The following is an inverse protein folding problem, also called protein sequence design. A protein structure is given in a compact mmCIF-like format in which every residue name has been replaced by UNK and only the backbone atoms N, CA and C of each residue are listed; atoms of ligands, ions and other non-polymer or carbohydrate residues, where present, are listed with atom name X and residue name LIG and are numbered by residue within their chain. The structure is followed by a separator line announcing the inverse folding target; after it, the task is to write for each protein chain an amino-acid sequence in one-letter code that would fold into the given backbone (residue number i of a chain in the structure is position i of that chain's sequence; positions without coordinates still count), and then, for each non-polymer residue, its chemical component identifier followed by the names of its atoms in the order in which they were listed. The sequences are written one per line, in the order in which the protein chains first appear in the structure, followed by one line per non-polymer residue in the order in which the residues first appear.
data_IF_060898666731
#
_entry.id   IF_060898666731
#
_cell.length_a   1.000
_cell.length_b   1.000
_cell.length_c   1.000
_cell.angle_alpha   90.00
_cell.angle_beta   90.00
_cell.angle_gamma   90.00
#
_symmetry.space_group_name_H-M   'P 1'
#
loop_
_entity.id
_entity.type
_entity.pdbx_description
1 polymer ?
#
# COMPACT_ATOMS: atom_id res chain seq x y z
N UNK A 1 32.87 19.62 10.76
CA UNK A 1 32.52 18.20 10.36
C UNK A 1 32.51 17.55 11.42
N UNK A 2 31.51 17.41 12.15
CA UNK A 2 31.86 16.38 13.42
C UNK A 2 31.60 14.90 12.54
N UNK A 3 31.96 13.76 13.21
CA UNK A 3 31.82 12.66 12.71
C UNK A 3 30.30 12.21 12.77
N UNK A 4 29.70 11.89 11.59
CA UNK A 4 28.59 10.94 11.76
C UNK A 4 29.06 9.86 11.75
N UNK A 5 29.09 8.87 13.38
CA UNK A 5 29.00 8.01 13.55
C UNK A 5 28.51 6.88 12.48
N UNK A 6 29.31 6.13 11.70
CA UNK A 6 29.23 5.11 10.87
C UNK A 6 27.68 4.43 11.22
N UNK A 7 26.71 4.60 10.66
CA UNK A 7 25.54 3.72 11.47
C UNK A 7 25.92 1.73 10.80
N UNK A 8 25.47 1.01 11.94
CA UNK A 8 25.40 0.02 11.66
C UNK A 8 24.69 -0.50 10.00
N UNK A 9 25.25 -1.06 9.04
CA UNK A 9 24.51 -1.67 7.83
C UNK A 9 25.17 -3.19 7.86
N UNK A 10 24.23 -3.64 7.03
CA UNK A 10 24.46 -5.28 6.62
C UNK A 10 25.48 -4.89 5.43
N UNK A 11 26.45 -5.91 5.53
CA UNK A 11 27.29 -6.18 4.36
C UNK A 11 26.75 -7.68 3.66
N UNK A 12 26.59 -7.35 2.55
CA UNK A 12 25.54 -8.67 2.25
C UNK A 12 26.54 -9.35 1.12
N UNK A 13 26.53 -10.83 1.35
CA UNK A 13 27.65 -11.42 0.27
C UNK A 13 26.95 -11.85 -0.83
N UNK A 14 25.28 -11.67 -0.85
CA UNK A 14 24.45 -12.31 -2.01
C UNK A 14 23.25 -10.84 -2.06
N UNK A 15 23.10 -10.71 -2.69
CA UNK A 15 21.54 -9.49 -3.06
C UNK A 15 20.79 -10.13 -4.31
N UNK A 16 19.56 -10.03 -4.37
CA UNK A 16 18.75 -10.08 -5.43
C UNK A 16 17.77 -8.82 -5.20
N UNK A 17 17.84 -7.38 -5.94
CA UNK A 17 17.38 -6.75 -5.84
C UNK A 17 17.29 -6.08 -7.54
N UNK A 18 16.04 -5.64 -7.75
CA UNK A 18 15.94 -4.64 -9.10
C UNK A 18 16.87 -3.22 -9.29
N UNK A 19 17.13 -3.12 -7.95
CA UNK A 19 18.03 -1.66 -7.69
C UNK A 19 19.20 -1.97 -8.49
N UNK A 20 20.34 -3.06 -8.38
CA UNK A 20 21.79 -3.52 -8.63
C UNK A 20 21.97 -3.59 -9.60
N UNK A 21 20.76 -3.98 -10.76
CA UNK A 21 20.81 -3.86 -12.27
C UNK A 21 20.47 -2.14 -12.89
N UNK A 22 20.00 -1.61 -12.25
CA UNK A 22 20.57 0.35 -12.81
C UNK A 22 21.80 0.77 -11.93
N UNK A 23 22.65 -0.26 -11.92
CA UNK A 23 23.68 0.41 -11.43
C UNK A 23 24.26 0.86 -9.97
N UNK A 24 23.28 0.47 -9.54
CA UNK A 24 23.40 0.94 -7.39
C UNK A 24 24.26 -0.24 -6.79
N UNK A 25 24.96 0.20 -6.17
CA UNK A 25 25.48 -0.36 -4.96
C UNK A 25 24.80 -0.92 -4.12
N UNK A 26 23.75 -0.64 -3.91
CA UNK A 26 23.22 -0.93 -2.33
C UNK A 26 22.17 -0.05 -2.27
N UNK A 27 21.10 0.26 -0.95
CA UNK A 27 20.24 0.73 -0.62
C UNK A 27 20.31 1.32 0.51
N UNK A 28 19.85 2.62 0.96
CA UNK A 28 19.90 3.51 1.89
C UNK A 28 18.35 3.30 2.65
N UNK A 29 18.20 2.91 3.59
CA UNK A 29 16.43 2.55 4.10
C UNK A 29 16.15 4.30 4.74
N UNK A 30 15.27 5.05 4.12
CA UNK A 30 14.84 6.47 4.82
C UNK A 30 13.60 6.13 5.94
N UNK A 31 13.06 5.28 6.09
CA UNK A 31 12.16 4.75 6.99
C UNK A 31 12.35 4.84 8.44
N UNK A 32 11.28 4.94 9.15
CA UNK A 32 11.49 4.90 10.57
C UNK A 32 11.92 4.00 11.23
N UNK A 33 12.99 4.34 12.26
CA UNK A 33 13.31 3.30 13.04
C UNK A 33 12.86 1.72 13.39
N UNK A 34 11.63 2.14 13.73
CA UNK A 34 11.01 1.01 14.34
C UNK A 34 10.82 -0.03 13.43
N UNK A 35 10.95 -0.02 11.75
CA UNK A 35 10.99 -1.17 10.74
C UNK A 35 12.42 -1.64 10.62
N UNK A 36 13.48 -1.20 11.18
CA UNK A 36 14.85 -1.74 11.21
C UNK A 36 14.98 -2.72 11.51
N UNK A 37 15.35 -4.19 10.83
CA UNK A 37 15.71 -5.24 11.32
C UNK A 37 17.22 -4.89 11.47
N UNK A 38 18.19 -4.10 10.92
CA UNK A 38 19.73 -3.82 12.06
C UNK A 38 19.44 -3.26 13.12
N UNK A 39 18.13 -2.14 13.56
CA UNK A 39 17.65 -1.47 14.79
C UNK A 39 17.07 -2.78 15.95
N UNK A 40 16.31 -3.41 15.21
CA UNK A 40 15.63 -4.45 16.27
C UNK A 40 17.25 -6.07 16.50
N UNK A 41 17.77 -5.96 15.79
CA UNK A 41 18.94 -7.34 16.05
C UNK A 41 19.59 -6.77 16.89
N UNK A 42 20.21 -5.66 16.51
CA UNK A 42 21.63 -4.82 17.66
C UNK A 42 20.98 -4.61 19.07
N UNK A 43 19.67 -4.06 19.05
CA UNK A 43 18.89 -3.71 20.20
C UNK A 43 18.83 -4.90 21.09
N UNK A 44 18.58 -6.22 20.89
CA UNK A 44 18.51 -7.02 21.43
C UNK A 44 19.94 -7.56 22.27
N UNK A 45 21.57 -6.51 21.86
CA UNK A 45 22.46 -6.68 22.70
C UNK A 45 22.26 -6.02 23.20
N UNK A 46 22.06 -5.14 23.35
CA UNK A 46 21.87 -3.95 24.45
C UNK A 46 22.40 -2.56 24.17
N UNK A 47 23.15 -2.86 22.77
CA UNK A 47 23.75 -2.05 21.96
C UNK A 47 22.62 -0.64 21.21
N UNK A 48 22.73 0.55 20.97
CA UNK A 48 22.09 1.40 20.26
C UNK A 48 22.69 1.45 19.13
N UNK A 49 23.82 0.79 18.74
CA UNK A 49 24.45 1.17 17.22
C UNK A 49 23.85 0.63 15.81
N UNK A 50 22.47 -0.07 16.28
CA UNK A 50 21.84 -0.03 15.31
C UNK A 50 20.89 0.85 14.79
N UNK A 51 20.36 2.06 15.32
CA UNK A 51 19.78 3.01 15.04
C UNK A 51 19.69 3.33 13.45
N UNK A 52 18.42 3.79 13.09
CA UNK A 52 18.80 4.08 11.75
C UNK A 52 19.72 5.27 11.32
N UNK A 53 20.14 5.38 10.14
CA UNK A 53 20.79 6.20 9.51
C UNK A 53 20.27 8.04 9.78
N UNK A 54 18.90 8.01 9.44
CA UNK A 54 18.28 9.67 9.71
C UNK A 54 18.16 9.91 11.07
N UNK A 55 17.76 8.41 12.19
CA UNK A 55 17.93 9.02 13.37
C UNK A 55 19.25 9.19 13.86
N UNK A 56 20.14 8.85 13.65
CA UNK A 56 21.21 8.84 13.88
C UNK A 56 22.04 10.15 13.26
N UNK A 57 21.35 10.60 12.00
CA UNK A 57 21.69 12.94 11.30
C UNK A 57 21.27 13.19 12.47
N UNK A 58 19.81 13.14 12.76
CA UNK A 58 18.77 14.12 13.66
C UNK A 58 19.43 13.93 15.18
N UNK A 59 19.92 13.55 15.76
CA UNK A 59 20.65 13.14 17.20
C UNK A 59 21.04 14.09 17.24
N UNK A 60 22.49 13.50 16.10
CA UNK A 60 23.51 14.26 16.04
C UNK A 60 23.29 15.71 15.97
N UNK A 61 22.28 16.65 15.47
CA UNK A 61 22.08 18.28 15.23
C UNK A 61 20.76 18.16 15.78
N UNK A 62 20.43 18.24 16.93
CA UNK A 62 19.02 18.55 17.03
C UNK A 62 18.61 19.70 16.94
N UNK A 63 19.43 20.63 16.69
CA UNK A 63 19.08 22.48 16.45
C UNK A 63 18.91 22.02 14.80
N UNK A 64 19.22 21.21 14.04
CA UNK A 64 18.70 21.20 12.70
C UNK A 64 17.68 20.40 12.36
N UNK A 65 16.44 20.88 11.15
CA UNK A 65 15.08 20.28 11.23
C UNK A 65 15.27 19.17 10.96
N UNK A 66 14.15 18.18 11.30
CA UNK A 66 14.32 16.69 11.44
C UNK A 66 13.12 15.97 10.33
N UNK A 67 13.79 16.53 8.92
CA UNK A 67 12.73 16.49 7.86
C UNK A 67 13.64 15.85 6.42
N UNK A 68 13.39 15.03 5.82
CA UNK A 68 14.13 15.17 4.67
C UNK A 68 13.66 15.47 3.40
N UNK A 69 14.01 15.95 1.87
CA UNK A 69 12.98 16.53 0.64
C UNK A 69 13.06 15.69 -0.30
N UNK A 70 12.42 15.34 -1.29
CA UNK A 70 12.40 14.74 -2.27
C UNK A 70 12.11 15.75 -3.28
N UNK A 71 12.65 15.73 -4.54
CA UNK A 71 12.52 16.17 -6.03
C UNK A 71 12.48 14.82 -6.96
N UNK A 72 11.86 14.82 -7.41
CA UNK A 72 12.51 13.31 -9.18
C UNK A 72 11.61 13.94 -10.36
N UNK A 73 13.03 13.72 -11.05
CA UNK A 73 12.65 14.29 -12.17
C UNK A 73 12.97 13.12 -13.41
N UNK A 74 12.24 13.63 -14.57
CA UNK A 74 12.25 12.24 -15.75
C UNK A 74 13.58 12.59 -16.62
N UNK A 75 14.48 11.70 -16.36
CA UNK A 75 15.44 11.76 -18.13
C UNK A 75 15.67 11.58 -19.22
N UNK A 76 14.16 11.94 -19.66
CA UNK A 76 13.36 12.34 -20.41
C UNK A 76 12.55 13.42 -20.82
N UNK A 77 12.84 14.11 -19.47
CA UNK A 77 12.09 15.50 -19.84
C UNK A 77 13.17 16.50 -20.19
N UNK A 78 12.81 16.91 -21.96
CA UNK A 78 13.45 17.53 -23.08
C UNK A 78 13.96 19.14 -22.39
N UNK A 79 13.65 19.12 -21.10
CA UNK A 79 14.08 20.71 -20.52
C UNK A 79 14.60 20.17 -19.11
N UNK A 80 15.34 19.09 -18.51
CA UNK A 80 15.86 18.66 -17.88
C UNK A 80 17.23 18.62 -18.04
N UNK A 81 18.22 19.47 -17.05
CA UNK A 81 19.80 19.38 -17.05
C UNK A 81 20.02 18.19 -17.06
N UNK A 82 21.26 17.59 -16.40
CA UNK A 82 21.78 16.17 -15.90
C UNK A 82 21.70 15.39 -14.72
N UNK A 83 20.70 16.60 -14.13
CA UNK A 83 20.21 16.55 -12.87
C UNK A 83 18.97 15.88 -12.60
N UNK A 84 18.86 14.43 -12.33
CA UNK A 84 17.49 13.57 -12.51
C UNK A 84 16.84 13.50 -11.51
N UNK A 85 16.83 14.47 -10.45
CA UNK A 85 16.56 14.98 -9.25
C UNK A 85 17.33 15.59 -7.96
N UNK A 86 16.00 15.68 -6.96
CA UNK A 86 17.06 16.20 -5.45
C UNK A 86 16.92 15.51 -4.76
N UNK A 87 17.60 15.19 -3.43
CA UNK A 87 17.34 15.03 -2.28
C UNK A 87 18.25 15.41 -1.06
N UNK A 88 17.89 15.95 -0.13
CA UNK A 88 18.29 16.50 1.17
C UNK A 88 17.59 16.50 2.36
N UNK A 89 18.59 17.00 3.29
CA UNK A 89 18.04 16.78 4.73
C UNK A 89 18.10 17.79 5.45
N UNK A 90 17.42 18.33 6.31
CA UNK A 90 16.96 19.41 6.90
C UNK A 90 17.25 20.52 6.07
N UNK A 91 16.87 20.71 4.74
CA UNK A 91 17.00 21.37 3.91
C UNK A 91 15.89 21.61 2.76
N UNK A 92 15.57 22.36 2.48
CA UNK A 92 14.62 22.64 0.90
C UNK A 92 14.60 23.22 -0.20
N UNK A 93 15.14 22.86 -1.19
CA UNK A 93 15.19 23.20 -2.68
C UNK A 93 14.77 24.70 -2.84
N UNK A 94 15.81 26.39 -2.97
CA UNK A 94 14.80 27.44 -2.90
C UNK A 94 13.79 27.71 -3.93
N UNK A 95 13.95 26.76 -4.87
CA UNK A 95 12.93 26.81 -6.10
C UNK A 95 11.67 26.12 -5.34
N UNK A 96 11.37 25.39 -4.80
CA UNK A 96 10.41 24.48 -3.76
C UNK A 96 9.80 25.14 -2.42
N UNK A 97 10.60 26.00 -2.10
CA UNK A 97 10.41 26.73 -0.75
C UNK A 97 9.17 26.76 0.28
N UNK A 98 8.10 27.32 -1.44
CA UNK A 98 6.72 27.73 -1.21
C UNK A 98 5.79 25.75 -0.42
N UNK A 99 6.72 24.82 -0.60
CA UNK A 99 6.20 23.73 -0.08
C UNK A 99 6.39 23.76 1.80
N UNK A 100 6.98 24.61 2.10
CA UNK A 100 6.97 24.88 3.73
C UNK A 100 5.59 25.48 4.52
N UNK A 101 5.14 25.52 3.67
CA UNK A 101 3.68 26.46 3.55
C UNK A 101 2.30 25.79 3.50
N UNK A 102 2.93 24.66 3.03
CA UNK A 102 2.22 23.27 2.69
C UNK A 102 1.31 22.93 4.14
N UNK A 103 0.03 22.69 4.02
CA UNK A 103 -0.57 22.11 5.24
C UNK A 103 -0.18 20.68 5.30
N UNK A 104 0.04 20.34 6.38
CA UNK A 104 1.02 19.32 6.93
C UNK A 104 -0.48 18.08 6.81
N UNK A 105 0.15 16.92 6.05
CA UNK A 105 -0.45 15.83 6.08
C UNK A 105 0.47 15.11 6.94
N UNK A 106 -1.04 14.18 8.32
CA UNK A 106 -0.27 13.45 8.88
C UNK A 106 -0.23 12.05 8.51
N UNK A 107 0.83 11.22 8.85
CA UNK A 107 1.05 9.97 9.06
C UNK A 107 -0.37 8.71 9.47
N UNK A 108 -0.42 8.02 8.63
CA UNK A 108 -1.40 6.92 9.38
C UNK A 108 -0.58 5.97 9.18
N UNK A 109 -0.68 5.57 11.35
CA UNK A 109 -1.28 5.71 12.32
C UNK A 109 -0.35 7.28 12.31
N UNK A 110 -1.42 8.38 13.02
CA UNK A 110 -0.71 9.74 13.51
C UNK A 110 0.43 9.51 14.74
N UNK A 111 0.09 8.06 15.45
CA UNK A 111 1.13 8.46 16.71
C UNK A 111 1.53 7.01 16.31
N UNK A 112 2.88 7.12 16.39
CA UNK A 112 3.96 6.11 16.14
C UNK A 112 3.68 5.06 15.33
N UNK A 113 4.07 5.94 13.91
CA UNK A 113 3.88 5.39 12.31
C UNK A 113 5.05 4.53 12.33
N UNK A 114 5.31 3.54 11.67
CA UNK A 114 6.15 2.24 11.12
C UNK A 114 6.75 2.64 9.50
N UNK A 115 5.78 3.78 8.78
CA UNK A 115 5.81 3.57 7.99
C UNK A 115 5.38 4.86 7.21
N UNK A 116 5.68 5.49 5.79
CA UNK A 116 5.28 6.81 5.32
C UNK A 116 4.00 6.54 4.43
N UNK A 117 2.99 6.28 5.38
CA UNK A 117 1.85 5.70 5.11
C UNK A 117 1.02 6.97 5.67
N UNK A 118 0.33 7.92 4.51
CA UNK A 118 -0.65 8.64 4.58
C UNK A 118 -2.61 8.32 4.19
N UNK A 119 -3.31 8.89 4.40
CA UNK A 119 -4.37 9.03 3.73
C UNK A 119 -4.77 9.25 2.33
N UNK A 120 -5.20 8.85 1.50
CA UNK A 120 -5.62 9.50 0.12
C UNK A 120 -7.23 9.35 0.22
N UNK A 121 -7.76 10.61 0.01
CA UNK A 121 -9.59 10.97 -0.64
C UNK A 121 -10.25 10.71 -1.03
N UNK A 122 -9.28 10.89 -2.53
CA UNK A 122 -9.92 10.07 -3.72
C UNK A 122 -9.01 9.84 -4.80
N UNK A 123 -9.19 9.53 -6.25
CA UNK A 123 -8.97 9.46 -7.20
C UNK A 123 -9.70 10.32 -8.40
N UNK A 124 -9.13 11.03 -9.11
CA UNK A 124 -10.15 12.16 -9.73
C UNK A 124 -9.40 12.06 -11.56
N UNK A 125 -10.36 11.25 -12.08
CA UNK A 125 -9.95 11.24 -13.55
C UNK A 125 -10.80 11.89 -14.59
N UNK A 126 -10.18 12.76 -15.26
CA UNK A 126 -11.10 14.27 -15.78
C UNK A 126 -12.16 14.89 -14.90
N UNK A 127 -13.30 14.39 -15.25
CA UNK A 127 -14.10 14.97 -14.13
C UNK A 127 -14.91 14.03 -13.14
N UNK A 128 -14.58 12.86 -13.34
CA UNK A 128 -15.23 11.41 -12.80
C UNK A 128 -14.33 11.66 -11.40
N UNK A 129 -15.21 11.71 -9.84
CA UNK A 129 -14.76 11.46 -8.61
C UNK A 129 -14.63 9.78 -8.55
N UNK A 130 -13.49 9.54 -8.21
CA UNK A 130 -13.52 7.82 -7.88
C UNK A 130 -13.38 7.58 -6.40
N UNK A 131 -14.33 7.38 -5.80
CA UNK A 131 -13.90 6.69 -4.42
C UNK A 131 -12.82 6.19 -3.88
N UNK A 132 -12.15 6.00 -2.86
CA UNK A 132 -11.56 5.14 -2.16
C UNK A 132 -11.81 4.20 -0.95
N UNK A 133 -11.51 3.13 -0.85
CA UNK A 133 -11.52 2.54 0.96
C UNK A 133 -10.37 1.80 0.77
N UNK A 134 -10.36 1.58 2.59
CA UNK A 134 -9.23 0.50 2.95
C UNK A 134 -9.75 -0.50 3.69
N UNK A 135 -9.13 -1.65 3.77
CA UNK A 135 -8.64 -2.75 3.93
C UNK A 135 -8.14 -2.68 5.47
N UNK A 136 -7.15 -1.39 6.00
CA UNK A 136 -6.51 -1.19 6.73
C UNK A 136 -6.73 -1.05 8.52
N UNK A 137 -7.17 -1.60 9.32
CA UNK A 137 -7.89 -1.95 10.83
C UNK A 137 -7.77 -0.43 10.84
N UNK A 138 -9.10 0.40 11.11
CA UNK A 138 -9.20 1.38 12.26
C UNK A 138 -8.94 2.34 11.34
N UNK A 139 -8.51 2.38 9.69
CA UNK A 139 -8.43 3.47 8.60
C UNK A 139 -9.86 4.16 8.23
N UNK A 140 -9.74 5.23 8.32
CA UNK A 140 -11.34 6.58 8.29
C UNK A 140 -12.49 5.84 6.85
N UNK A 141 -13.54 5.54 7.23
CA UNK A 141 -14.50 5.37 6.00
C UNK A 141 -14.30 6.36 4.74
N UNK A 142 -14.26 5.79 3.73
CA UNK A 142 -13.89 6.63 2.71
C UNK A 142 -12.39 7.43 2.58
N UNK A 143 -11.14 6.86 2.84
CA UNK A 143 -10.12 6.91 2.48
C UNK A 143 -9.63 5.84 2.60
N UNK A 144 -8.38 5.60 1.95
CA UNK A 144 -7.11 4.19 1.80
C UNK A 144 -6.30 4.59 2.41
N UNK A 145 -5.00 4.03 2.88
CA UNK A 145 -4.29 4.25 3.09
C UNK A 145 -3.10 3.59 2.53
N UNK A 146 -2.29 4.86 2.18
CA UNK A 146 -1.05 4.80 0.94
C UNK A 146 0.05 4.87 1.23
N UNK A 147 1.33 4.07 1.24
CA UNK A 147 2.58 4.22 1.50
C UNK A 147 3.05 5.48 0.16
N UNK A 148 3.98 6.16 0.73
CA UNK A 148 4.51 6.76 -0.30
C UNK A 148 6.04 6.17 -0.43
N UNK A 149 6.73 5.48 -1.62
CA UNK A 149 7.44 5.09 -1.65
C UNK A 149 8.70 5.39 -2.80
N UNK A 150 9.56 5.92 -2.61
CA UNK A 150 10.90 6.26 -3.18
C UNK A 150 11.18 5.13 -3.93
N UNK A 151 11.64 3.97 -2.98
CA UNK A 151 12.17 2.79 -3.71
C UNK A 151 11.48 2.14 -4.60
N UNK A 152 10.15 2.37 -5.30
CA UNK A 152 9.62 1.89 -5.87
C UNK A 152 8.71 2.64 -7.15
N UNK A 153 9.28 2.50 -8.34
CA UNK A 153 9.10 3.02 -10.09
C UNK A 153 7.82 2.92 -10.09
N UNK A 154 6.51 1.97 -9.79
CA UNK A 154 5.05 2.14 -10.22
C UNK A 154 4.43 2.23 -8.94
N UNK A 155 3.08 2.54 -9.23
CA UNK A 155 2.21 2.42 -8.23
C UNK A 155 1.29 1.23 -8.20
N UNK A 156 0.97 0.78 -7.28
CA UNK A 156 0.81 -0.25 -6.90
C UNK A 156 -0.81 -0.37 -6.31
N UNK A 157 -2.13 -0.63 -6.72
CA UNK A 157 -3.20 0.07 -6.31
C UNK A 157 -4.18 -1.24 -6.31
N UNK A 158 -5.57 -1.22 -5.83
CA UNK A 158 -6.54 -1.92 -6.33
C UNK A 158 -6.86 -2.21 -7.59
N UNK A 159 -7.33 -3.33 -7.93
CA UNK A 159 -8.07 -3.94 -9.66
C UNK A 159 -8.98 -2.66 -9.92
N UNK A 160 -9.88 -2.69 -9.09
CA UNK A 160 -10.90 -1.64 -9.34
C UNK A 160 -10.48 -0.12 -9.71
N UNK A 161 -9.60 0.09 -8.97
CA UNK A 161 -8.84 1.75 -9.54
C UNK A 161 -8.31 0.93 -10.78
N UNK A 162 -7.01 0.61 -10.96
CA UNK A 162 -6.81 0.50 -12.03
C UNK A 162 -7.36 0.24 -13.17
N UNK A 163 -8.55 -0.26 -13.24
CA UNK A 163 -9.80 -0.75 -14.03
C UNK A 163 -10.42 0.89 -14.43
N UNK A 164 -10.53 1.57 -13.41
CA UNK A 164 -11.49 2.71 -13.58
C UNK A 164 -10.74 3.79 -14.20
N UNK A 165 -8.66 3.27 -14.16
CA UNK A 165 -7.74 4.21 -14.79
C UNK A 165 -7.66 4.12 -16.35
N UNK A 166 -7.79 2.37 -16.67
CA UNK A 166 -7.27 1.98 -17.92
C UNK A 166 -8.52 1.17 -18.94
N UNK A 167 -9.81 1.32 -18.27
CA UNK A 167 -10.58 0.16 -18.49
C UNK A 167 -11.28 1.42 -19.74
N UNK A 168 -11.31 1.73 -19.64
CA UNK A 168 -12.25 3.17 -20.68
C UNK A 168 -11.48 3.39 -21.48
N UNK A 169 -10.32 3.01 -21.65
CA UNK A 169 -9.57 3.51 -22.53
C UNK A 169 -9.11 2.67 -23.82
N UNK A 170 -9.55 3.52 -24.92
CA UNK A 170 -9.67 2.47 -26.56
C UNK A 170 -8.66 1.88 -26.82
N UNK A 171 -8.56 0.71 -26.61
CA UNK A 171 -7.26 -0.63 -27.25
C UNK A 171 -6.32 -0.69 -26.10
N UNK A 172 -6.70 -0.60 -25.06
CA UNK A 172 -6.20 -0.90 -23.48
C UNK A 172 -7.11 -2.15 -23.65
N UNK A 173 -5.84 -3.09 -23.20
CA UNK A 173 -6.07 -4.47 -22.69
C UNK A 173 -5.41 -4.85 -21.10
N UNK A 174 -6.03 -5.55 -20.15
CA UNK A 174 -5.55 -5.96 -19.18
C UNK A 174 -4.39 -7.76 -19.83
N UNK A 175 -3.13 -7.71 -19.43
CA UNK A 175 -2.39 -8.60 -20.03
C UNK A 175 -2.27 -9.69 -18.41
N UNK A 176 -3.03 -10.44 -17.74
CA UNK A 176 -2.99 -10.79 -17.08
C UNK A 176 -1.44 -11.84 -16.95
N UNK A 177 -0.85 -12.54 -18.32
CA UNK A 177 0.62 -12.93 -17.87
C UNK A 177 1.90 -11.74 -17.41
N UNK A 178 1.53 -10.78 -17.33
CA UNK A 178 2.87 -9.50 -16.94
C UNK A 178 2.00 -9.20 -15.67
N UNK A 179 0.42 -9.32 -15.32
CA UNK A 179 -0.15 -8.69 -14.20
C UNK A 179 -0.04 -6.82 -14.60
N UNK A 180 0.12 -6.55 -15.59
CA UNK A 180 -0.03 -5.10 -15.68
C UNK A 180 -0.78 -4.88 -17.15
N UNK A 181 -1.29 -3.63 -17.17
CA UNK A 181 -2.32 -2.98 -18.54
C UNK A 181 -1.73 -2.75 -19.83
N UNK A 182 -1.72 -3.14 -20.83
CA UNK A 182 -1.28 -2.65 -22.38
C UNK A 182 -2.19 -1.59 -22.30
N UNK A 183 -1.60 -0.33 -22.69
CA UNK A 183 -2.27 0.96 -23.06
C UNK A 183 -1.71 1.54 -24.78
N UNK A 184 -2.43 1.99 -25.39
CA UNK A 184 -1.82 2.88 -26.44
C UNK A 184 -0.84 4.00 -26.27
N UNK A 185 0.29 4.18 -26.71
CA UNK A 185 1.28 5.35 -26.49
C UNK A 185 0.45 6.67 -26.65
N UNK A 186 -0.54 6.81 -27.24
CA UNK A 186 -1.06 7.92 -27.66
C UNK A 186 -2.11 8.20 -26.79
N UNK A 187 -2.51 7.26 -25.69
CA UNK A 187 -3.21 7.55 -25.05
C UNK A 187 -2.99 7.97 -23.57
N UNK A 188 -3.45 9.95 -23.54
CA UNK A 188 -3.49 10.67 -23.00
C UNK A 188 -4.71 10.30 -21.53
N UNK A 189 -4.55 9.78 -20.12
CA UNK A 189 -4.91 9.70 -19.42
C UNK A 189 -4.81 10.73 -18.57
N UNK A 190 -5.67 12.11 -17.96
CA UNK A 190 -5.72 13.01 -17.17
C UNK A 190 -6.52 12.12 -16.01
N UNK A 191 -5.54 12.47 -14.67
CA UNK A 191 -5.77 12.12 -13.79
C UNK A 191 -5.20 13.09 -12.12
N UNK A 192 -5.69 12.77 -11.51
CA UNK A 192 -5.29 13.87 -10.15
C UNK A 192 -5.67 12.38 -8.69
N UNK A 193 -4.63 12.91 -7.45
CA UNK A 193 -4.57 12.33 -6.46
C UNK A 193 -5.50 13.39 -5.34
N UNK A 194 -6.39 13.08 -4.91
CA UNK A 194 -6.93 14.32 -3.64
C UNK A 194 -6.25 13.68 -2.42
N UNK A 195 -5.08 14.20 -1.61
CA UNK A 195 -4.54 14.19 -0.54
C UNK A 195 -4.95 15.61 1.02
N UNK A 196 -5.38 14.92 1.77
CA UNK A 196 -5.66 16.35 2.53
C UNK A 196 -6.45 17.12 2.55
N UNK A 197 -7.37 17.00 1.02
CA UNK A 197 -8.21 18.02 0.95
C UNK A 197 -7.79 18.55 -0.53
N UNK A 198 -6.80 18.31 -0.69
CA UNK A 198 -5.50 19.45 -1.64
C UNK A 198 -5.88 18.13 -3.15
N UNK A 199 -5.95 18.74 -4.17
CA UNK A 199 -5.64 17.99 -5.69
C UNK A 199 -3.92 18.01 -5.91
N UNK A 200 -3.54 16.92 -6.25
CA UNK A 200 -2.28 16.85 -6.62
C UNK A 200 -1.96 16.15 -8.39
N UNK A 201 -2.28 16.58 -9.44
CA UNK A 201 -2.43 16.29 -10.93
C UNK A 201 -0.88 15.08 -11.09
N UNK A 202 -0.94 14.51 -11.54
CA UNK A 202 0.13 13.42 -11.99
C UNK A 202 0.04 13.46 -13.34
N UNK A 203 1.00 13.82 -13.90
CA UNK A 203 1.90 14.18 -15.56
C UNK A 203 1.13 12.70 -16.73
N UNK A 204 0.78 12.82 -17.78
CA UNK A 204 0.16 11.78 -18.17
C UNK A 204 1.30 10.72 -18.73
N UNK A 205 2.75 11.38 -19.32
CA UNK A 205 3.60 10.52 -19.64
C UNK A 205 4.03 9.90 -18.68
N UNK A 206 3.50 9.70 -16.97
CA UNK A 206 3.80 9.16 -15.77
C UNK A 206 2.97 7.73 -16.06
N UNK A 207 1.77 7.84 -16.60
CA UNK A 207 1.12 6.88 -16.37
C UNK A 207 1.09 5.65 -17.71
N UNK A 208 1.50 6.10 -18.46
CA UNK A 208 1.97 5.29 -20.13
C UNK A 208 3.34 5.63 -20.60
N UNK A 209 4.11 5.14 -19.83
CA UNK A 209 5.81 5.27 -20.69
C UNK A 209 5.78 3.98 -21.61
N UNK A 210 6.73 4.28 -22.14
CA UNK A 210 6.73 3.03 -23.67
C UNK A 210 7.51 1.33 -22.79
N UNK A 211 7.16 0.45 -23.04
CA UNK A 211 7.74 -0.57 -22.58
C UNK A 211 8.92 -0.75 -22.54
N UNK A 212 9.66 -1.18 -21.77
CA UNK A 212 10.89 -1.91 -22.11
C UNK A 212 11.44 -3.01 -22.81
N UNK A 213 10.52 -3.62 -22.92
CA UNK A 213 10.20 -4.93 -23.73
C UNK A 213 9.65 -4.92 -25.36
N UNK A 214 9.02 -3.63 -25.93
CA UNK A 214 8.74 -3.47 -26.65
C UNK A 214 8.30 -1.44 -26.76
N UNK A 215 9.36 -0.92 -27.57
CA UNK A 215 9.18 0.40 -27.40
C UNK A 215 8.24 0.93 -28.26
N UNK A 216 7.53 0.22 -28.81
CA UNK A 216 6.21 0.41 -29.86
C UNK A 216 4.72 0.72 -28.94
N UNK A 217 5.31 -0.07 -27.79
CA UNK A 217 3.96 -0.51 -27.01
C UNK A 217 3.47 0.54 -25.72
N UNK A 218 3.01 0.58 -25.20
CA UNK A 218 3.31 1.51 -23.44
C UNK A 218 1.88 0.60 -22.67
N UNK A 219 2.65 0.81 -21.34
CA UNK A 219 2.16 0.15 -20.00
C UNK A 219 1.25 1.02 -19.30
N UNK A 220 0.76 0.69 -18.51
CA UNK A 220 0.20 1.26 -17.34
C UNK A 220 0.76 1.24 -16.16
N UNK A 221 1.44 2.21 -15.50
CA UNK A 221 2.27 2.47 -14.49
C UNK A 221 1.21 2.41 -12.57
N UNK A 222 -0.12 2.36 -13.13
CA UNK A 222 -0.62 1.44 -11.90
C UNK A 222 -1.10 0.40 -12.14
N UNK A 223 -0.12 -0.34 -10.90
CA UNK A 223 -0.34 -1.89 -11.40
C UNK A 223 -1.28 -2.66 -10.57
N UNK A 224 -2.51 -3.43 -10.65
CA UNK A 224 -3.19 -3.90 -9.66
C UNK A 224 -3.13 -5.12 -8.70
N UNK A 225 -3.09 -4.89 -7.43
CA UNK A 225 -2.07 -5.98 -6.80
C UNK A 225 -3.73 -6.08 -5.67
N UNK A 226 -3.24 -7.61 -5.56
CA UNK A 226 -4.62 -8.11 -4.24
C UNK A 226 -4.00 -8.06 -3.13
N UNK A 227 -5.22 -7.40 -2.44
CA UNK A 227 -5.37 -6.04 -1.74
C UNK A 227 -4.30 -6.62 -0.27
N UNK A 228 -3.11 -7.18 -0.07
CA UNK A 228 -2.42 -7.91 1.25
C UNK A 228 -0.78 -7.56 0.71
N UNK A 229 -0.60 -6.05 0.12
CA UNK A 229 0.96 -5.64 0.72
C UNK A 229 1.16 -5.20 2.06
N UNK A 230 2.50 -5.20 2.38
CA UNK A 230 2.49 -5.13 3.57
C UNK A 230 2.26 -5.52 4.64
N UNK A 231 1.09 -6.99 4.11
CA UNK A 231 0.25 -7.87 5.17
C UNK A 231 -0.59 -7.02 5.99
N UNK A 232 -1.15 -5.90 5.12
CA UNK A 232 -2.65 -5.07 5.46
C UNK A 232 -2.40 -4.01 6.47
N UNK A 233 -0.96 -3.58 6.16
CA UNK A 233 -0.38 -1.94 6.88
C UNK A 233 -0.72 -0.98 6.52
N UNK A 234 -1.11 -0.77 4.48
CA UNK A 234 -1.42 -0.63 3.36
C UNK A 234 -2.23 -0.71 2.46
N UNK A 235 -3.15 -0.23 1.86
CA UNK A 235 -3.54 -0.53 0.61
C UNK A 235 -3.08 -0.37 -0.37
N UNK A 236 -2.33 0.76 -0.94
CA UNK A 236 -1.54 0.75 -2.17
C UNK A 236 -0.01 1.39 -1.54
N UNK A 237 0.98 1.03 -3.12
CA UNK A 237 1.90 1.84 -2.49
C UNK A 237 2.41 2.80 -3.74
N UNK A 238 2.76 3.73 -3.38
CA UNK A 238 2.71 5.50 -4.49
C UNK A 238 4.41 4.71 -4.46
N UNK A 239 4.68 4.94 -6.33
CA UNK A 239 5.64 4.69 -6.66
C UNK A 239 6.35 6.62 -6.95
N UNK A 240 7.39 6.48 -7.73
CA UNK A 240 7.70 7.32 -8.54
C UNK A 240 6.83 7.93 -9.86
N UNK A 241 6.85 6.77 -10.26
CA UNK A 241 4.95 7.76 -11.25
C UNK A 241 4.66 8.55 -10.74
N UNK A 242 4.28 8.87 -9.55
CA UNK A 242 3.39 9.26 -8.73
C UNK A 242 4.08 10.58 -8.18
N UNK A 243 5.37 10.28 -7.63
CA UNK A 243 6.09 11.12 -6.50
C UNK A 243 6.66 12.23 -7.40
N UNK A 244 6.82 11.52 -8.58
CA UNK A 244 7.60 12.72 -9.64
C UNK A 244 6.83 13.68 -9.91
N UNK A 245 5.41 13.83 -9.58
CA UNK A 245 4.44 15.13 -9.81
C UNK A 245 4.24 16.19 -8.45
N UNK A 246 5.12 15.80 -7.40
CA UNK A 246 4.96 16.43 -6.05
C UNK A 246 6.99 16.34 -5.51
N UNK A 247 6.93 17.71 -5.18
CA UNK A 247 7.93 18.12 -3.97
C UNK A 247 7.37 17.46 -2.79
N UNK A 248 8.03 16.69 -2.15
CA UNK A 248 7.90 16.23 -1.04
C UNK A 248 8.40 16.42 0.51
N UNK A 249 8.23 16.44 1.47
CA UNK A 249 8.79 16.54 2.39
C UNK A 249 8.03 15.73 3.77
N UNK A 250 9.37 14.92 4.09
CA UNK A 250 8.87 13.88 5.29
C UNK A 250 9.60 14.21 6.29
N UNK A 251 8.76 14.82 7.12
CA UNK A 251 8.85 15.37 8.70
C UNK A 251 8.88 14.10 9.94
N UNK A 252 9.90 14.30 10.40
CA UNK A 252 9.95 12.96 11.46
C UNK A 252 9.28 13.68 13.00
N UNK A 253 8.76 14.79 13.00
CA UNK A 253 8.49 15.74 13.90
C UNK A 253 10.20 15.94 14.79
N UNK A 254 9.41 17.36 15.66
CA UNK A 254 10.67 17.93 16.36
C UNK A 254 10.73 16.80 17.92
N UNK A 255 11.63 16.96 18.47
CA UNK A 255 11.46 16.36 19.77
C UNK A 255 11.36 17.45 20.80
N UNK A 256 10.30 16.75 21.75
CA UNK A 256 10.14 18.32 23.01
C UNK A 256 11.29 17.82 23.94
N UNK A 257 10.52 18.81 24.71
CA UNK A 257 11.80 18.59 26.53
C UNK A 257 12.19 17.67 26.67
N UNK A 258 11.66 16.29 26.87
CA UNK A 258 11.73 15.27 27.07
C UNK A 258 12.27 14.10 25.99
N UNK A 259 12.38 14.94 25.58
CA UNK A 259 13.31 14.08 24.42
C UNK A 259 12.12 13.04 23.57
N UNK A 260 10.91 13.26 23.62
CA UNK A 260 10.11 12.14 22.95
C UNK A 260 9.77 13.35 21.37
N UNK A 261 10.12 12.54 19.96
CA UNK A 261 9.83 12.91 18.94
C UNK A 261 8.52 13.01 18.80
N UNK A 262 8.07 14.12 18.18
CA UNK A 262 6.20 14.74 17.65
C UNK A 262 5.77 13.87 16.66
N UNK A 263 4.72 14.09 16.56
CA UNK A 263 4.26 12.83 15.43
C UNK A 263 4.38 13.36 13.89
N UNK A 264 5.12 12.32 13.10
CA UNK A 264 5.32 12.82 11.61
C UNK A 264 4.51 13.02 10.57
N UNK A 265 4.82 13.68 10.25
CA UNK A 265 3.71 14.42 8.55
C UNK A 265 4.31 14.44 7.65
N UNK A 266 3.57 14.49 6.57
CA UNK A 266 4.37 15.09 4.90
C UNK A 266 3.70 16.24 4.73
N UNK A 267 4.57 17.15 3.98
CA UNK A 267 3.55 18.12 2.91
C UNK A 267 4.09 18.16 1.70
N UNK A 268 3.17 18.32 1.07
CA UNK A 268 3.33 18.03 -0.54
C UNK A 268 3.48 19.61 -1.29
N UNK A 269 3.88 20.01 -2.27
CA UNK A 269 3.61 20.70 -3.29
C UNK A 269 3.89 19.84 -4.56
N UNK A 270 2.87 20.52 -5.28
CA UNK A 270 2.22 20.27 -6.63
C UNK A 270 3.34 20.67 -7.72
N UNK A 271 4.02 20.08 -8.12
CA UNK A 271 4.97 20.37 -9.46
C UNK A 271 4.26 20.13 -11.03
N UNK A 272 2.90 19.83 -11.12
CA UNK A 272 1.89 19.46 -12.53
C UNK A 272 1.22 20.74 -12.73
N UNK A 273 1.18 21.81 -13.45
CA UNK A 273 0.11 21.81 -13.88
C UNK A 273 -0.35 21.33 -14.90
N UNK A 274 -1.69 20.85 -14.85
CA UNK A 274 -2.47 20.11 -15.67
C UNK A 274 -2.76 20.15 -17.13
N UNK A 275 -2.56 21.34 -18.05
CA UNK A 275 -2.52 22.06 -18.88
C UNK A 275 -1.60 21.88 -19.57
N UNK A 276 -0.44 22.04 -18.96
CA UNK A 276 0.96 22.27 -19.24
C UNK A 276 1.67 20.62 -19.59
N UNK A 277 1.30 19.86 -18.51
CA UNK A 277 1.47 18.24 -18.54
C UNK A 277 0.81 18.12 -20.11
N UNK A 278 -1.08 18.55 -20.05
CA UNK A 278 -1.33 17.41 -21.55
C UNK A 278 -0.24 18.26 -22.66
N UNK A 279 -0.10 19.69 -22.68
CA UNK A 279 0.69 19.99 -24.00
C UNK A 279 1.75 19.13 -24.12
N UNK A 280 2.33 18.89 -23.13
CA UNK A 280 4.00 18.08 -23.14
C UNK A 280 3.62 16.50 -23.80
N UNK A 281 2.88 15.97 -23.19
CA UNK A 281 2.20 14.83 -23.69
C UNK A 281 2.13 14.70 -24.99
N UNK A 282 1.10 15.93 -25.47
CA UNK A 282 1.26 15.76 -26.89
C UNK A 282 2.17 16.40 -27.77
N UNK A 283 2.79 17.05 -27.72
CA UNK A 283 4.72 17.43 -28.22
C UNK A 283 5.22 16.40 -28.35
N UNK A 284 5.23 14.93 -27.31
CA UNK A 284 5.63 13.69 -27.26
C UNK A 284 5.16 12.69 -28.22
N UNK A 285 3.30 12.55 -28.15
CA UNK A 285 3.08 11.35 -28.48
C UNK A 285 2.05 12.24 -29.79
N UNK A 286 2.23 13.24 -30.24
CA UNK A 286 1.47 13.56 -30.73
C UNK A 286 0.05 14.20 -30.54
N UNK A 287 -1.23 14.91 -31.28
CA UNK A 287 -2.47 14.62 -30.99
C UNK A 287 -2.80 16.38 -30.74
N UNK A 288 -4.00 16.46 -29.95
CA UNK A 288 -4.62 17.79 -29.51
C UNK A 288 -4.21 17.93 -27.97
N UNK A 289 -3.33 18.98 -27.37
CA UNK A 289 -3.72 19.23 -26.19
C UNK A 289 -5.23 19.29 -25.21
N UNK A 290 -5.88 18.83 -24.31
CA UNK A 290 -6.37 19.22 -23.52
C UNK A 290 -6.32 20.89 -22.91
N UNK A 291 -7.41 21.43 -22.55
CA UNK A 291 -7.48 23.11 -21.95
C UNK A 291 -8.53 22.85 -21.07
N UNK A 292 -8.19 23.76 -20.22
CA UNK A 292 -8.97 23.98 -18.67
C UNK A 292 -9.01 23.16 -17.98
N UNK A 293 -8.26 22.13 -17.85
CA UNK A 293 -8.02 21.29 -16.95
C UNK A 293 -8.69 21.05 -15.54
N UNK A 294 -9.90 20.73 -15.42
CA UNK A 294 -10.46 20.96 -13.57
C UNK A 294 -10.73 19.48 -13.24
N UNK A 295 -10.33 19.35 -11.71
CA UNK A 295 -11.01 18.28 -11.21
C UNK A 295 -12.00 18.71 -10.04
N UNK A 296 -13.04 17.81 -9.80
CA UNK A 296 -13.52 17.65 -8.77
C UNK A 296 -13.48 16.92 -7.57
N UNK A 297 -12.60 17.94 -6.96
CA UNK A 297 -12.62 17.42 -5.58
C UNK A 297 -13.74 17.06 -4.80
N UNK A 298 -13.62 15.88 -4.52
CA UNK A 298 -14.51 15.47 -3.19
C UNK A 298 -14.31 16.22 -1.90
N UNK A 299 -15.57 15.97 -1.57
CA UNK A 299 -16.10 16.49 -0.09
C UNK A 299 -15.26 15.74 0.96
N UNK A 300 -14.44 16.09 1.54
CA UNK A 300 -13.11 15.30 2.42
C UNK A 300 -14.17 16.22 3.92
N UNK A 301 -15.15 15.62 4.61
CA UNK A 301 -15.56 15.90 5.50
C UNK A 301 -14.34 15.51 6.63
N UNK A 302 -13.58 16.28 7.05
CA UNK A 302 -12.22 16.15 7.98
C UNK A 302 -12.65 15.20 8.98
N UNK A 303 -13.03 14.18 9.48
CA UNK A 303 -12.85 13.74 10.83
C UNK A 303 -11.78 14.00 11.89
N UNK A 304 -10.88 15.35 11.22
CA UNK A 304 -10.15 15.83 12.10
C UNK A 304 -10.63 16.64 13.62
N UNK A 305 -9.71 15.55 14.18
CA UNK A 305 -10.08 16.24 15.90
C UNK A 305 -8.93 16.48 16.15
N UNK A 306 -9.54 18.04 16.61
CA UNK A 306 -8.83 19.38 16.87
C UNK A 306 -9.90 20.13 17.28
N UNK A 307 -9.83 20.13 18.81
CA UNK A 307 -10.72 21.63 19.02
C UNK A 307 -9.56 22.85 18.72
N UNK A 308 -10.71 23.83 18.11
CA UNK A 308 -10.68 25.03 17.97
C UNK A 308 -12.22 26.01 17.67
N UNK A 309 -12.20 26.70 18.84
CA UNK A 309 -13.13 27.50 19.03
C UNK A 309 -13.85 28.77 17.26
N UNK A 310 -15.03 28.99 16.82
CA UNK A 310 -15.66 29.66 16.72
C UNK A 310 -15.46 30.70 15.33
N UNK A 311 -16.45 29.97 14.36
CA UNK A 311 -16.59 30.24 13.23
C UNK A 311 -17.92 30.24 12.41
N UNK A 312 -19.07 31.10 12.42
CA UNK A 312 -20.34 30.47 12.09
C UNK A 312 -20.19 30.48 10.51
N UNK A 313 -20.21 29.84 9.73
CA UNK A 313 -20.79 29.43 8.00
C UNK A 313 -21.55 29.01 7.90
N UNK A 314 -22.93 29.57 7.72
CA UNK A 314 -23.74 29.19 6.88
C UNK A 314 -23.63 28.66 5.71
N UNK A 315 -23.85 26.73 5.56
CA UNK A 315 -23.84 26.09 4.62
C UNK A 315 -25.34 26.07 4.20
N UNK A 316 -25.30 26.35 3.04
CA UNK A 316 -26.38 26.42 2.29
C UNK A 316 -26.81 24.87 1.86
N UNK A 317 -27.50 24.16 2.22
CA UNK A 317 -27.66 22.88 2.06
C UNK A 317 -28.63 22.40 0.68
N UNK A 318 -27.72 21.60 -0.27
CA UNK A 318 -28.27 21.23 -1.33
C UNK A 318 -30.09 20.15 -1.07
N UNK A 319 -30.92 20.81 -1.90
CA UNK A 319 -32.14 20.17 -1.38
C UNK A 319 -32.25 18.70 -1.34
N UNK A 320 -31.02 18.15 -1.99
CA UNK A 320 -31.10 16.46 -2.06
C UNK A 320 -30.63 16.58 -0.59
N UNK A 321 -30.06 16.83 0.09
CA UNK A 321 -29.25 16.78 1.06
C UNK A 321 -29.94 16.76 2.58
N UNK A 322 -31.27 17.86 2.52
CA UNK A 322 -32.05 18.34 2.98
C UNK A 322 -33.38 17.07 2.85
N UNK A 323 -33.36 16.61 1.52
CA UNK A 323 -34.69 15.30 1.83
C UNK A 323 -34.25 13.90 2.33
N UNK A 324 -32.83 13.94 1.72
CA UNK A 324 -32.35 12.77 2.76
C UNK A 324 -31.75 12.41 4.22
N UNK A 325 -31.60 13.82 4.77
CA UNK A 325 -31.83 14.08 6.18
C UNK A 325 -33.06 13.80 6.77
N UNK A 326 -34.12 14.21 6.21
CA UNK A 326 -35.62 14.10 6.29
C UNK A 326 -36.18 12.68 6.10
N UNK A 327 -35.85 12.10 5.85
CA UNK A 327 -35.94 10.61 5.58
C UNK A 327 -35.49 9.71 6.22
N UNK A 328 -34.03 10.07 6.78
CA UNK A 328 -33.55 9.53 7.71
C UNK A 328 -34.35 9.88 8.88
N UNK A 329 -34.77 10.72 9.40
CA UNK A 329 -34.92 11.32 10.75
C UNK A 329 -36.52 10.50 10.81
N UNK A 330 -37.02 9.97 9.93
CA UNK A 330 -38.62 9.56 9.43
C UNK A 330 -38.62 8.08 9.91
N UNK A 331 -37.64 7.84 9.14
CA UNK A 331 -37.90 6.21 9.03
C UNK A 331 -36.80 5.25 10.19
N UNK A 332 -35.75 6.01 10.69
CA UNK A 332 -34.78 5.59 11.56
C UNK A 332 -35.74 4.85 13.11
N UNK A 333 -36.93 5.51 13.31
CA UNK A 333 -37.44 5.52 14.35
C UNK A 333 -38.55 4.17 14.41
N UNK A 334 -38.64 3.96 13.01
CA UNK A 334 -39.94 3.06 12.40
C UNK A 334 -39.04 1.69 12.66
N UNK A 335 -38.02 1.89 11.91
CA UNK A 335 -36.79 0.64 11.75
C UNK A 335 -36.31 0.19 13.25
N UNK A 336 -36.05 1.29 14.34
CA UNK A 336 -35.84 1.00 15.65
C UNK A 336 -36.94 -0.22 16.40
N UNK A 337 -38.40 0.02 15.86
CA UNK A 337 -39.13 0.19 16.76
C UNK A 337 -39.57 -1.21 15.83
N UNK A 338 -38.98 -1.70 14.85
CA UNK A 338 -39.44 -3.09 14.13
C UNK A 338 -38.09 -4.24 14.79
N UNK A 339 -37.25 -3.31 14.79
CA UNK A 339 -35.90 -4.44 15.61
C UNK A 339 -36.27 -4.88 16.98
N UNK A 340 -36.96 -3.90 17.81
CA UNK A 340 -37.55 -3.97 19.20
C UNK A 340 -38.36 -4.48 19.17
N UNK A 341 -39.31 -5.05 18.11
CA UNK A 341 -40.29 -5.83 18.32
C UNK A 341 -39.75 -7.18 17.84
N UNK A 342 -39.34 -7.63 16.55
CA UNK A 342 -38.45 -8.83 16.45
C UNK A 342 -37.67 -9.60 17.49
N UNK A 343 -36.73 -8.58 18.60
CA UNK A 343 -35.93 -8.88 19.54
C UNK A 343 -36.70 -9.19 20.74
N UNK A 344 -38.43 -8.83 20.58
CA UNK A 344 -39.11 -9.01 21.79
C UNK A 344 -39.76 -10.63 21.69
N UNK A 345 -40.20 -10.76 20.39
CA UNK A 345 -40.68 -12.17 19.72
C UNK A 345 -39.49 -13.02 19.87
N UNK A 346 -38.35 -12.67 19.94
CA UNK A 346 -37.31 -14.07 19.69
C UNK A 346 -36.83 -14.07 21.86
N UNK A 347 -37.35 -13.26 22.32
CA UNK A 347 -37.84 -13.35 23.99
C UNK A 347 -38.71 -13.87 24.59
N UNK A 348 -39.79 -13.65 23.75
CA UNK A 348 -40.84 -14.88 24.33
C UNK A 348 -40.95 -15.99 23.63
N UNK A 349 -40.23 -16.30 22.53
CA UNK A 349 -40.39 -17.73 21.92
C UNK A 349 -39.09 -18.36 22.90
N UNK A 350 -38.19 -17.67 23.44
CA UNK A 350 -37.02 -18.18 24.45
C UNK A 350 -37.83 -18.71 26.11
N UNK A 351 -38.37 -17.87 26.57
CA UNK A 351 -39.31 -18.13 27.37
C UNK A 351 -40.93 -19.19 27.28
N UNK A 352 -41.18 -19.38 26.11
CA UNK A 352 -41.83 -20.33 25.94
C UNK A 352 -41.29 -21.59 25.71
N UNK A 353 -39.73 -22.09 25.42
CA UNK A 353 -39.33 -22.82 25.25
C UNK A 353 -38.60 -23.61 26.41
N UNK A 354 -38.62 -22.78 27.60
CA UNK A 354 -38.03 -22.64 28.83
C UNK A 354 -39.48 -23.55 29.82
N UNK A 355 -40.36 -22.79 29.60
CA UNK A 355 -41.42 -23.46 30.44
C UNK A 355 -41.72 -24.59 29.48
N UNK A 356 -42.07 -24.89 28.46
CA UNK A 356 -41.93 -26.38 28.00
C UNK A 356 -41.11 -27.10 27.99
N UNK A 357 -39.95 -27.14 28.18
CA UNK A 357 -38.58 -27.44 29.53
C UNK A 357 -38.99 -27.94 30.68
N UNK A 358 -39.59 -26.89 31.16
CA UNK A 358 -39.74 -27.37 32.73
C UNK A 358 -40.61 -28.09 32.84
N UNK A 359 -42.34 -27.97 31.90
CA UNK A 359 -43.48 -28.82 32.17
C UNK A 359 -42.96 -30.25 31.61
N UNK A 360 -41.99 -30.12 31.37
CA UNK A 360 -41.27 -31.91 30.24
C UNK A 360 -40.77 -32.55 31.77
N UNK A 361 -40.33 -32.20 33.31
CA UNK A 361 -39.39 -32.75 34.19
C UNK A 361 -40.38 -33.48 34.75
N UNK A 362 -41.92 -33.16 34.45
CA UNK A 362 -42.62 -34.01 35.69
C UNK A 362 -42.96 -35.05 35.52
N UNK A 363 -42.33 -36.51 34.94
CA UNK A 363 -42.69 -37.79 35.14
C UNK A 363 -41.28 -38.19 35.59
N UNK A 364 -41.30 -39.23 37.02
CA UNK A 364 -40.37 -39.64 37.23
C UNK A 364 -40.49 -40.96 36.67
N UNK A 365 -39.23 -41.15 36.16
CA UNK A 365 -38.34 -42.92 35.81
C UNK A 365 -37.64 -43.13 36.72
N UNK A 366 -37.70 -44.61 37.48
CA UNK A 366 -36.70 -44.99 38.34
C UNK A 366 -35.35 -45.39 37.72
N UNK A 367 -34.55 -45.16 39.02
CA UNK A 367 -33.15 -45.79 38.56
C UNK A 367 -32.89 -47.17 38.37
N UNK A 368 -32.48 -47.49 37.29
CA UNK A 368 -31.43 -48.86 37.46
C UNK A 368 -30.30 -48.99 36.97
N UNK A 369 -29.07 -49.52 38.20
CA UNK A 369 -27.69 -49.44 38.00
C UNK A 369 -27.41 -50.56 37.02
N UNK A 370 -26.25 -49.45 36.50
CA UNK A 370 -24.97 -50.15 35.69
C UNK A 370 -24.48 -51.43 36.86
N UNK A 371 -23.96 -52.65 36.14
CA UNK A 371 -22.07 -52.84 36.00
C UNK A 371 -21.51 -53.04 34.97
N UNK A 372 -20.34 -52.78 34.83
CA UNK A 372 -19.25 -53.84 34.13
C UNK A 372 -19.03 -53.41 32.87
N UNK A 373 -17.83 -52.60 32.65
CA UNK A 373 -16.79 -52.43 31.47
C UNK A 373 -16.76 -53.79 31.08
N UNK A 374 -16.42 -53.82 29.32
CA UNK A 374 -15.25 -54.50 29.03
C UNK A 374 -15.78 -54.09 27.19
N UNK A 375 -14.47 -54.27 26.67
CA UNK A 375 -14.13 -53.20 25.13
C UNK A 375 -14.92 -54.67 23.76
N UNK A 376 -15.20 -54.11 23.00
CA UNK A 376 -14.91 -55.21 21.95
C UNK A 376 -13.92 -54.43 20.49
N UNK A 377 -13.35 -55.79 20.29
CA UNK A 377 -12.31 -55.86 18.98
C UNK A 377 -13.83 -56.25 17.70
N UNK A 378 -13.38 -56.23 16.37
CA UNK A 378 -13.95 -55.65 15.79
C UNK A 378 -14.88 -57.12 14.85
N UNK A 379 -15.93 -57.15 13.38
CA UNK A 379 -16.26 -57.96 13.36
C UNK A 379 -16.27 -57.51 11.46
N UNK A 380 -16.44 -58.28 11.33
CA UNK A 380 -15.70 -58.88 9.85
C UNK A 380 -16.81 -59.03 8.49
N UNK A 381 -16.80 -58.42 7.39
CA UNK A 381 -17.22 -58.92 5.54
C UNK A 381 -18.46 -59.54 5.68
N UNK A 382 -19.11 -59.15 4.50
CA UNK A 382 -19.44 -59.91 3.59
C UNK A 382 -20.30 -58.72 2.59
N UNK A 383 -20.16 -58.97 1.33
CA UNK A 383 -19.86 -59.21 -0.02
C UNK A 383 -20.52 -59.28 -1.30
N UNK A 384 -20.11 -58.48 -2.13
CA UNK A 384 -20.26 -59.09 -3.88
C UNK A 384 -19.24 -58.33 -4.86
N UNK A 385 -18.06 -58.84 -5.32
CA UNK A 385 -18.16 -59.98 -6.51
C UNK A 385 -18.13 -59.11 -7.93
N UNK A 386 -16.69 -59.13 -8.62
CA UNK A 386 -16.06 -58.54 -10.28
C UNK A 386 -14.61 -58.10 -9.71
N UNK A 387 -14.11 -58.96 -10.58
CA UNK A 387 -12.42 -59.10 -11.00
C UNK A 387 -12.31 -58.48 -12.28
N UNK A 388 -10.92 -58.80 -12.94
CA UNK A 388 -9.66 -57.68 -11.85
C UNK A 388 -8.95 -57.06 -13.11
N UNK A 389 -7.87 -56.24 -12.42
CA UNK A 389 -6.58 -56.21 -12.59
C UNK A 389 -5.83 -55.04 -12.51
N UNK A 390 -5.03 -55.27 -11.23
CA UNK A 390 -4.10 -54.64 -10.78
C UNK A 390 -2.90 -53.41 -11.27
N UNK A 391 -1.56 -53.29 -10.52
CA UNK A 391 -1.65 -52.35 -9.55
C UNK A 391 -0.76 -50.90 -9.70
N UNK A 392 -1.30 -49.77 -8.88
CA UNK A 392 0.20 -49.10 -8.37
C UNK A 392 -0.64 -48.01 -7.65
N UNK A 393 0.06 -47.59 -6.03
CA UNK A 393 -0.51 -46.51 -5.38
C UNK A 393 -0.52 -45.32 -5.26
N UNK A 394 -1.44 -44.46 -4.73
CA UNK A 394 -1.27 -42.86 -4.50
C UNK A 394 -0.89 -43.12 -2.85
N UNK A 395 0.07 -42.36 -3.21
CA UNK A 395 0.20 -41.93 -1.54
C UNK A 395 -0.29 -40.76 -0.70
N UNK A 396 -1.16 -40.41 0.38
CA UNK A 396 -1.38 -39.47 1.16
C UNK A 396 -0.44 -38.95 1.84
N UNK A 397 -0.52 -37.72 1.90
CA UNK A 397 0.67 -36.74 2.82
C UNK A 397 -0.07 -36.47 4.51
N UNK A 398 0.22 -36.49 5.36
CA UNK A 398 0.16 -36.48 6.70
C UNK A 398 1.68 -35.52 7.05
N UNK A 399 1.42 -34.05 7.99
CA UNK A 399 2.50 -33.28 8.05
C UNK A 399 3.80 -34.13 8.99
N UNK A 400 4.68 -33.95 8.72
CA UNK A 400 5.79 -34.43 10.12
C UNK A 400 6.62 -32.68 10.21
N UNK A 401 6.56 -32.09 11.25
CA UNK A 401 7.48 -31.30 11.39
C UNK A 401 8.89 -31.77 11.85
N UNK A 402 9.94 -30.93 11.57
CA UNK A 402 11.48 -31.37 12.18
C UNK A 402 11.87 -29.89 12.10
N UNK A 403 12.21 -29.80 13.38
CA UNK A 403 13.43 -28.98 13.88
C UNK A 403 14.64 -28.89 13.03
N UNK A 404 15.47 -27.84 13.57
CA UNK A 404 16.92 -27.49 13.17
C UNK A 404 17.55 -28.67 13.15
N UNK A 405 18.32 -29.01 12.14
CA UNK A 405 19.79 -29.37 11.81
C UNK A 405 20.43 -28.63 10.94
N UNK A 406 21.28 -27.68 11.30
CA UNK A 406 22.82 -27.43 10.14
C UNK A 406 23.33 -28.75 9.26
N UNK A 407 23.38 -28.59 7.84
CA UNK A 407 24.44 -29.22 7.27
C UNK A 407 24.37 -28.54 5.79
N UNK A 408 25.74 -28.21 5.84
CA UNK A 408 26.25 -27.22 4.65
C UNK A 408 26.10 -28.13 3.19
N UNK A 409 25.63 -27.65 2.16
CA UNK A 409 25.48 -28.12 1.00
C UNK A 409 25.79 -26.87 -0.43
N UNK A 410 26.92 -27.22 -0.74
CA UNK A 410 27.24 -26.69 -2.19
C UNK A 410 26.50 -26.85 -3.40
N UNK A 411 26.23 -26.14 -4.01
CA UNK A 411 25.41 -26.85 -5.43
C UNK A 411 26.72 -26.74 -6.81
N UNK A 412 26.32 -28.01 -7.42
CA UNK A 412 27.42 -28.03 -8.22
C UNK A 412 27.17 -27.05 -9.24
N UNK A 413 27.97 -26.29 -10.17
CA UNK A 413 28.47 -25.76 -11.58
C UNK A 413 28.26 -25.97 -12.49
N UNK A 414 27.19 -26.12 -13.30
CA UNK A 414 27.03 -26.63 -14.96
C UNK A 414 28.16 -26.50 -15.56
N UNK A 415 28.40 -27.46 -16.31
CA UNK A 415 29.47 -27.29 -17.74
C UNK A 415 28.86 -27.18 -18.81
N UNK A 416 29.45 -26.26 -19.88
CA UNK A 416 29.46 -26.08 -20.93
C UNK A 416 30.29 -25.80 -21.66
N UNK A 417 30.29 -26.59 -22.75
CA UNK A 417 31.55 -27.26 -23.71
C UNK A 417 32.45 -26.06 -24.13
N UNK A 418 33.58 -26.26 -24.82
CA UNK A 418 34.94 -25.28 -25.24
C UNK A 418 34.72 -25.79 -26.77
N UNK A 419 34.64 -24.91 -27.75
CA UNK A 419 34.46 -25.11 -29.01
C UNK A 419 35.65 -24.06 -29.89
N UNK A 420 37.09 -25.37 -29.99
CA UNK A 420 38.06 -24.51 -30.23
C UNK A 420 37.92 -23.55 -31.66
N UNK A 421 38.84 -21.94 -31.58
CA UNK A 421 39.02 -21.39 -32.64
C UNK A 421 40.86 -21.33 -32.63
N UNK A 422 41.93 -21.59 -33.37
CA UNK A 422 42.81 -21.64 -33.81
C UNK A 422 43.48 -20.27 -33.60
N UNK A 423 44.57 -19.85 -33.11
CA UNK A 423 45.55 -19.36 -33.20
C UNK A 423 46.50 -19.75 -34.67
N UNK A 424 46.94 -18.49 -35.26
CA UNK A 424 48.62 -18.58 -35.40
C UNK A 424 49.20 -17.38 -35.20
N UNK A 425 50.25 -17.27 -34.56
CA UNK A 425 51.87 -16.74 -34.68
C UNK A 425 51.68 -15.11 -35.04
N UNK A 426 52.33 -14.58 -34.10
CA UNK A 426 53.87 -13.87 -33.76
C UNK A 426 54.00 -12.77 -35.39
N UNK A 427 54.82 -11.51 -35.24
CA UNK A 427 55.87 -11.24 -35.06
C UNK A 427 55.70 -9.30 -35.25
N UNK A 428 56.43 -8.75 -34.34
CA UNK A 428 57.21 -7.65 -34.50
C UNK A 428 56.31 -6.62 -33.51
#
# INVERSE_FOLDING_TARGET
MLPLYLPAYLDVSQAQNPALSYGADGIVGLGFTSLSTIDALVNHTGASTGRSLLFNAFAANPSEPNYIAFALQRSSDPDADDVEGSFSIGEVEPEYSAVLNSTAVSTWPVNSPSRWNILLDAVLIGSKTIGVSSSVQGAPSGKAVVLLDSGTSYTYASEDVCTAIYGGVSGANFDSSLGQWIVPCDAEIDIALQIGGKVYPIHPLDLTPASLTDPSSCVGTFIPQPVAVGAGEFDWLIGDNVLRSMYSIYDFGDFDSAGNMGNPFVKLLSLVDPNQASAEFHQVRGGQPLTNITYNAANSTSASGSLASGGSTTVTLSNELADTLTKVGTYLPALLAIMALNALVILLLIAAAFVYMFRRRGKKVRARTNPGRMSPMPMNRTSSFGLPSDPSPAHTYEPVSMALTDDTFIPPSAAFTKESKMRPNSVA
#
